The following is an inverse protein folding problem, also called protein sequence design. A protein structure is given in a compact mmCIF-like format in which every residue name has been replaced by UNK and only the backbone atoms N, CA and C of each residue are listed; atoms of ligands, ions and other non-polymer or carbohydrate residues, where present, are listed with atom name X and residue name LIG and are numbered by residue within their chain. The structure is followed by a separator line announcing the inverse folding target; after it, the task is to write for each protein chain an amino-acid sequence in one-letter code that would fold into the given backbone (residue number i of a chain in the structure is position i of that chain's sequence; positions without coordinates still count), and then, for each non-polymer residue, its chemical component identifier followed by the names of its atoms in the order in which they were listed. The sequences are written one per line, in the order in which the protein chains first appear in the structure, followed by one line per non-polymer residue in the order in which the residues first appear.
data_IF_158500568952
#
_entry.id   IF_158500568952
#
_cell.length_a   1.000
_cell.length_b   1.000
_cell.length_c   1.000
_cell.angle_alpha   90.00
_cell.angle_beta   90.00
_cell.angle_gamma   90.00
#
_symmetry.space_group_name_H-M   'P 1'
#
loop_
_entity.id
_entity.type
_entity.pdbx_description
1 polymer ?
#
# COMPACT_ATOMS: atom_id res chain seq x y z
N UNK A 1 -11.24 9.57 -33.51
CA UNK A 1 -12.35 10.47 -32.72
C UNK A 1 -11.18 9.97 -31.37
N UNK A 2 -10.74 11.08 -30.76
CA UNK A 2 -10.25 11.45 -29.50
C UNK A 2 -11.66 11.35 -28.13
N UNK A 3 -11.82 10.25 -27.19
CA UNK A 3 -12.63 10.21 -26.67
C UNK A 3 -13.35 11.56 -25.85
N UNK A 4 -13.94 12.11 -26.18
CA UNK A 4 -14.68 13.67 -25.19
C UNK A 4 -13.86 13.66 -23.82
N UNK A 5 -14.20 12.52 -23.02
CA UNK A 5 -14.06 11.81 -21.93
C UNK A 5 -12.41 12.32 -21.36
N UNK A 6 -11.65 11.67 -22.24
CA UNK A 6 -10.33 11.74 -22.26
C UNK A 6 -9.51 13.53 -22.21
N UNK A 7 -10.67 13.79 -23.15
CA UNK A 7 -9.88 15.32 -23.42
C UNK A 7 -10.43 16.06 -22.53
N UNK A 8 -11.43 16.18 -21.80
CA UNK A 8 -11.91 16.73 -20.50
C UNK A 8 -10.94 16.34 -19.24
N UNK A 9 -10.45 15.12 -19.38
CA UNK A 9 -9.54 15.05 -18.41
C UNK A 9 -8.28 15.20 -18.24
N UNK A 10 -7.45 15.48 -19.54
CA UNK A 10 -6.12 16.50 -20.01
C UNK A 10 -6.34 18.13 -19.38
N UNK A 11 -7.41 18.65 -20.11
CA UNK A 11 -7.62 19.75 -19.46
C UNK A 11 -7.76 20.22 -18.56
N UNK A 12 -8.24 19.30 -17.55
CA UNK A 12 -8.07 19.36 -15.78
C UNK A 12 -6.63 19.38 -15.62
N UNK A 13 -6.52 18.52 -15.85
CA UNK A 13 -4.62 18.74 -15.55
C UNK A 13 -3.70 19.70 -15.49
N UNK A 14 -3.57 19.70 -17.23
CA UNK A 14 -3.28 20.83 -17.44
C UNK A 14 -3.08 22.49 -16.99
N UNK A 15 -4.77 22.31 -16.54
CA UNK A 15 -5.01 23.78 -15.83
C UNK A 15 -4.70 23.53 -14.42
N UNK A 16 -4.67 22.60 -14.13
CA UNK A 16 -3.47 22.39 -12.12
C UNK A 16 -2.05 22.22 -12.15
N UNK A 17 -1.90 21.63 -13.02
CA UNK A 17 -0.15 21.67 -13.31
C UNK A 17 0.84 22.70 -13.42
N UNK A 18 0.14 23.92 -13.37
CA UNK A 18 0.76 24.94 -13.84
C UNK A 18 0.66 26.13 -12.58
N UNK A 19 0.03 25.28 -11.67
CA UNK A 19 -0.34 26.17 -10.24
C UNK A 19 0.26 25.41 -9.08
N UNK A 20 1.14 26.39 -8.41
CA UNK A 20 1.87 25.62 -7.27
C UNK A 20 1.13 24.93 -6.07
N UNK A 21 1.23 23.56 -5.77
CA UNK A 21 0.66 23.12 -4.38
C UNK A 21 1.71 23.70 -3.34
N UNK A 22 1.31 23.47 -2.03
CA UNK A 22 2.29 23.31 -0.91
C UNK A 22 2.71 22.09 -0.91
N UNK A 23 3.92 22.00 -0.49
CA UNK A 23 4.26 20.48 0.09
C UNK A 23 3.46 20.30 1.44
N UNK A 24 2.63 20.93 2.35
CA UNK A 24 2.33 20.56 3.65
C UNK A 24 0.99 19.81 2.94
N UNK A 25 -0.26 20.55 2.09
CA UNK A 25 -1.07 20.31 1.07
C UNK A 25 -1.02 18.72 0.15
N UNK A 26 0.37 18.83 -0.69
CA UNK A 26 0.44 17.33 -1.72
C UNK A 26 1.00 16.32 -0.96
N UNK A 27 1.13 16.30 0.35
CA UNK A 27 1.22 15.40 1.32
C UNK A 27 0.18 14.23 1.42
N UNK A 28 -0.82 15.58 1.83
CA UNK A 28 -2.41 14.77 2.26
C UNK A 28 -2.87 13.54 0.77
N UNK A 29 -2.76 14.19 -0.19
CA UNK A 29 -3.38 13.94 -1.54
C UNK A 29 -1.78 12.53 -2.33
N UNK A 30 -2.19 11.30 -1.80
CA UNK A 30 -1.20 10.55 -2.96
C UNK A 30 -1.65 9.93 -4.14
N UNK A 31 -2.66 10.38 -4.81
CA UNK A 31 -3.45 10.32 -5.97
C UNK A 31 -2.65 10.77 -7.00
N UNK A 32 -2.11 10.11 -8.20
CA UNK A 32 -0.78 10.14 -9.28
C UNK A 32 -1.36 11.17 -10.27
N UNK A 33 -2.87 11.13 -10.42
CA UNK A 33 -3.61 11.71 -11.43
C UNK A 33 -4.18 13.29 -10.71
N UNK A 34 -5.25 13.01 -9.59
CA UNK A 34 -5.66 14.37 -9.15
C UNK A 34 -5.47 14.73 -8.21
N UNK A 35 -4.30 14.06 -7.47
CA UNK A 35 -3.70 14.65 -6.08
C UNK A 35 -3.21 16.63 -5.88
N UNK A 36 -2.32 16.71 -6.98
CA UNK A 36 -2.21 17.80 -7.18
C UNK A 36 -3.04 19.07 -7.20
N UNK A 37 -3.97 18.47 -8.04
CA UNK A 37 -5.25 19.75 -8.03
C UNK A 37 -5.91 19.78 -7.08
N UNK A 38 -5.99 18.51 -6.15
CA UNK A 38 -6.99 18.68 -4.46
C UNK A 38 -6.14 19.31 -3.65
N UNK A 39 -4.46 19.18 -3.78
CA UNK A 39 -3.62 19.92 -2.81
C UNK A 39 -3.69 21.88 -2.93
N UNK A 40 -3.91 22.04 -4.37
CA UNK A 40 -3.84 23.07 -5.20
C UNK A 40 -5.67 23.77 -4.32
N UNK A 41 -6.37 23.13 -5.04
CA UNK A 41 -7.40 23.77 -4.08
C UNK A 41 -7.84 23.88 -2.76
N UNK A 42 -7.17 22.57 -2.24
CA UNK A 42 -7.49 22.40 -0.41
C UNK A 42 -6.74 23.68 0.03
N UNK A 43 -5.58 23.87 -0.69
CA UNK A 43 -4.90 25.57 0.13
C UNK A 43 -5.27 26.75 -0.14
N UNK A 44 -6.39 26.59 -1.37
CA UNK A 44 -6.70 27.75 -1.98
C UNK A 44 -8.17 28.36 -0.77
N UNK A 45 -8.56 27.17 -0.22
CA UNK A 45 -9.85 27.10 0.76
C UNK A 45 -9.54 26.83 1.85
N UNK A 46 -7.96 26.70 2.16
CA UNK A 46 -7.83 26.64 3.73
C UNK A 46 -6.84 29.00 3.84
N UNK A 47 -6.46 29.30 2.56
CA UNK A 47 -6.58 31.13 3.00
C UNK A 47 -7.55 31.26 2.68
N UNK A 48 -8.83 31.23 1.87
CA UNK A 48 -9.80 32.41 2.03
C UNK A 48 -10.80 32.21 3.79
N UNK A 49 -10.57 30.74 4.02
CA UNK A 49 -11.25 30.43 5.75
C UNK A 49 -10.56 30.92 6.70
N UNK A 50 -8.95 31.12 6.69
CA UNK A 50 -8.40 32.12 7.07
C UNK A 50 -8.46 33.11 7.29
N UNK A 51 -8.73 33.60 6.29
CA UNK A 51 -9.02 35.05 5.84
C UNK A 51 -10.20 36.11 6.35
N UNK A 52 -11.16 34.83 6.01
CA UNK A 52 -12.37 34.96 6.63
C UNK A 52 -12.59 34.79 8.27
N UNK A 53 -11.98 34.07 8.64
CA UNK A 53 -11.96 33.64 10.23
C UNK A 53 -11.39 34.87 10.96
N UNK A 54 -9.83 35.93 10.31
CA UNK A 54 -9.68 36.46 11.01
C UNK A 54 -10.45 38.08 10.67
N UNK A 55 -11.38 38.05 9.64
CA UNK A 55 -11.87 39.62 9.90
C UNK A 55 -13.34 38.59 10.61
N UNK A 56 -13.36 37.76 10.66
CA UNK A 56 -15.38 37.74 11.42
C UNK A 56 -14.28 37.80 13.09
N UNK A 57 -13.04 37.87 13.10
CA UNK A 57 -12.48 38.44 15.13
C UNK A 57 -12.39 39.76 14.99
N UNK A 58 -12.27 40.42 13.94
CA UNK A 58 -11.80 41.92 14.07
C UNK A 58 -12.95 43.45 12.89
N UNK A 59 -12.83 42.99 11.56
CA UNK A 59 -13.54 44.20 11.06
C UNK A 59 -14.59 44.04 10.48
N UNK A 60 -14.85 42.74 10.65
CA UNK A 60 -15.92 41.93 10.09
C UNK A 60 -16.09 42.54 8.06
N UNK A 61 -15.17 42.99 7.73
CA UNK A 61 -15.27 43.46 5.99
C UNK A 61 -14.55 42.38 5.51
N UNK A 62 -14.94 41.55 4.72
CA UNK A 62 -13.86 41.01 3.84
C UNK A 62 -14.10 41.49 2.48
N UNK A 63 -12.76 41.69 1.78
CA UNK A 63 -12.25 42.62 0.90
C UNK A 63 -13.14 42.03 -0.56
N UNK A 64 -13.23 43.05 -1.56
CA UNK A 64 -13.85 42.75 -2.72
C UNK A 64 -13.02 41.95 -3.54
N UNK A 65 -12.12 42.18 -3.45
CA UNK A 65 -11.40 41.07 -4.59
C UNK A 65 -11.17 39.90 -3.84
N UNK A 66 -10.86 39.68 -2.36
CA UNK A 66 -11.18 38.25 -2.02
C UNK A 66 -13.05 37.92 -2.30
N UNK A 67 -13.44 38.22 -2.17
CA UNK A 67 -14.79 37.63 -2.07
C UNK A 67 -15.07 37.32 -3.78
N UNK A 68 -14.89 37.91 -4.73
CA UNK A 68 -14.51 37.67 -5.89
C UNK A 68 -14.08 36.36 -5.94
N UNK A 69 -12.71 36.21 -5.75
CA UNK A 69 -11.84 35.49 -5.71
C UNK A 69 -12.59 33.92 -4.85
N UNK A 70 -12.86 34.25 -3.69
CA UNK A 70 -14.01 32.86 -3.04
C UNK A 70 -14.94 32.20 -4.00
N UNK A 71 -15.90 33.57 -4.60
CA UNK A 71 -17.37 33.43 -5.27
C UNK A 71 -16.83 32.02 -6.46
N UNK A 72 -15.40 33.09 -7.16
CA UNK A 72 -14.85 31.86 -8.12
C UNK A 72 -14.14 30.81 -7.97
N UNK A 73 -13.60 30.71 -7.34
CA UNK A 73 -13.58 29.07 -6.51
C UNK A 73 -14.30 28.42 -5.98
N UNK A 74 -15.63 28.59 -5.72
CA UNK A 74 -16.42 27.96 -5.08
C UNK A 74 -17.27 27.22 -6.95
N UNK A 75 -17.43 27.95 -7.35
CA UNK A 75 -17.75 27.98 -8.80
C UNK A 75 -17.01 27.00 -10.05
N UNK A 76 -15.52 26.88 -9.70
CA UNK A 76 -14.61 26.43 -10.14
C UNK A 76 -14.15 24.83 -9.48
N UNK A 77 -14.19 24.74 -8.00
CA UNK A 77 -14.87 23.23 -7.64
C UNK A 77 -16.04 22.94 -7.92
N UNK A 78 -17.18 23.30 -7.74
CA UNK A 78 -18.45 22.44 -8.27
C UNK A 78 -18.61 22.26 -9.95
N UNK A 79 -17.47 22.96 -10.76
CA UNK A 79 -17.94 22.72 -12.23
C UNK A 79 -16.55 21.85 -12.25
N UNK A 80 -15.88 21.71 -11.80
CA UNK A 80 -14.30 20.26 -11.70
C UNK A 80 -14.71 19.05 -11.30
N UNK A 81 -15.74 19.63 -10.04
CA UNK A 81 -16.06 18.11 -9.70
C UNK A 81 -16.93 17.12 -10.55
N UNK A 82 -18.19 18.26 -11.04
CA UNK A 82 -19.28 17.84 -11.72
C UNK A 82 -18.23 17.01 -13.80
N UNK A 83 -17.23 17.52 -13.46
CA UNK A 83 -16.61 17.28 -14.86
C UNK A 83 -15.81 15.93 -14.50
N UNK A 84 -15.14 15.57 -13.34
CA UNK A 84 -14.77 14.82 -12.98
C UNK A 84 -15.21 13.66 -13.09
N UNK A 85 -17.01 13.84 -12.75
CA UNK A 85 -17.50 13.05 -12.47
C UNK A 85 -18.52 12.56 -13.33
N UNK A 86 -18.64 13.40 -14.32
CA UNK A 86 -18.64 12.61 -15.86
C UNK A 86 -18.12 11.66 -16.35
N UNK A 87 -16.91 12.27 -16.02
CA UNK A 87 -15.63 11.51 -16.88
C UNK A 87 -15.09 9.98 -16.11
N UNK A 88 -16.19 9.53 -15.33
CA UNK A 88 -16.54 8.23 -14.06
C UNK A 88 -15.59 8.35 -13.12
N UNK A 89 -15.02 9.58 -12.56
CA UNK A 89 -13.94 9.94 -11.57
C UNK A 89 -15.05 10.52 -10.57
N UNK A 90 -15.28 9.86 -9.29
CA UNK A 90 -16.82 10.32 -8.16
C UNK A 90 -15.34 10.73 -7.45
N UNK A 91 -15.69 11.91 -6.87
CA UNK A 91 -14.95 12.84 -5.62
C UNK A 91 -16.02 12.98 -4.56
N UNK A 92 -15.99 12.43 -2.87
CA UNK A 92 -16.16 13.39 -1.92
C UNK A 92 -15.66 14.44 -1.78
N UNK A 93 -16.28 15.76 -1.42
CA UNK A 93 -15.88 16.89 -0.78
C UNK A 93 -16.29 16.70 0.53
N UNK A 94 -15.40 17.11 1.52
CA UNK A 94 -15.73 17.43 3.29
C UNK A 94 -16.82 18.32 3.47
N UNK A 95 -17.77 17.50 4.19
CA UNK A 95 -19.38 18.00 4.46
C UNK A 95 -18.71 19.41 5.24
N UNK A 96 -18.08 19.28 6.54
CA UNK A 96 -17.97 20.70 7.12
C UNK A 96 -16.87 21.95 6.01
N UNK A 97 -15.96 21.61 5.56
CA UNK A 97 -16.27 22.79 4.43
C UNK A 97 -17.12 22.77 2.67
N UNK A 98 -18.13 21.83 2.74
CA UNK A 98 -19.45 21.96 1.98
C UNK A 98 -20.35 23.27 2.97
N UNK A 99 -20.50 22.54 4.16
CA UNK A 99 -21.82 23.64 4.80
C UNK A 99 -20.52 25.12 4.92
N UNK A 100 -19.31 25.16 4.92
CA UNK A 100 -18.95 26.60 5.17
C UNK A 100 -18.87 27.22 4.24
N UNK A 101 -18.63 27.12 3.02
CA UNK A 101 -18.73 27.48 1.64
C UNK A 101 -20.31 27.88 1.47
N UNK A 102 -20.94 27.10 1.98
CA UNK A 102 -22.76 27.47 1.70
C UNK A 102 -23.16 28.47 2.32
N UNK A 103 -22.60 28.66 3.81
CA UNK A 103 -22.85 28.98 4.77
C UNK A 103 -22.04 31.06 4.36
N UNK A 104 -20.65 30.62 3.56
CA UNK A 104 -20.35 32.42 3.03
C UNK A 104 -21.10 32.40 1.84
N UNK A 105 -21.13 31.94 1.19
CA UNK A 105 -22.02 32.39 -0.26
C UNK A 105 -23.33 33.45 -0.49
N UNK A 106 -23.72 33.42 0.71
CA UNK A 106 -25.47 34.06 0.60
C UNK A 106 -24.50 35.72 1.23
N UNK A 107 -23.24 36.01 1.46
CA UNK A 107 -23.23 37.38 2.56
C UNK A 107 -21.86 38.07 1.09
N UNK A 108 -21.53 36.65 0.38
CA UNK A 108 -20.67 37.06 -0.64
C UNK A 108 -20.78 37.94 -1.59
N UNK A 109 -19.84 39.44 -2.11
CA UNK A 109 -20.14 40.36 -2.49
C UNK A 109 -19.35 40.74 -3.68
N UNK A 110 -20.20 40.16 -4.87
CA UNK A 110 -18.28 40.71 -6.00
C UNK A 110 -18.24 42.37 -6.31
N UNK A 111 -18.18 43.20 -5.52
CA UNK A 111 -18.31 44.68 -5.26
C UNK A 111 -18.57 45.34 -3.62
N UNK A 112 -17.89 46.23 -3.67
CA UNK A 112 -17.45 47.07 -2.69
C UNK A 112 -17.47 46.57 -1.15
N UNK A 113 -17.12 44.84 -1.27
CA UNK A 113 -16.79 44.03 -0.57
C UNK A 113 -17.95 43.36 0.45
N UNK A 114 -17.71 42.47 1.31
CA UNK A 114 -18.41 41.81 2.10
C UNK A 114 -18.50 41.88 3.32
N UNK A 115 -19.85 42.03 3.76
CA UNK A 115 -19.84 41.86 5.25
C UNK A 115 -19.84 40.72 5.93
N UNK A 116 -18.86 40.33 6.90
CA UNK A 116 -19.07 39.03 7.86
C UNK A 116 -20.36 39.03 8.92
N UNK A 117 -21.13 38.15 8.77
CA UNK A 117 -21.84 38.16 9.83
C UNK A 117 -21.51 38.38 11.22
N UNK A 118 -22.12 39.15 12.31
CA UNK A 118 -21.72 39.22 13.47
C UNK A 118 -21.61 37.74 14.40
N UNK A 119 -22.50 37.25 13.89
CA UNK A 119 -22.55 36.09 14.86
C UNK A 119 -22.37 34.14 13.60
N UNK A 120 -21.09 34.44 12.90
CA UNK A 120 -20.75 33.94 12.01
C UNK A 120 -19.05 33.21 12.53
N UNK A 121 -20.09 31.71 12.75
CA UNK A 121 -19.47 30.45 13.42
C UNK A 121 -17.96 30.35 12.64
N UNK A 122 -16.86 30.43 13.31
CA UNK A 122 -15.76 30.31 12.86
C UNK A 122 -15.66 29.38 12.31
N UNK A 123 -15.05 28.85 10.95
CA UNK A 123 -14.33 27.93 9.70
C UNK A 123 -13.21 27.01 10.62
N UNK A 124 -13.53 25.36 10.98
CA UNK A 124 -12.67 24.96 11.08
C UNK A 124 -11.45 24.94 10.04
N UNK A 125 -10.36 25.04 10.09
CA UNK A 125 -9.24 24.87 9.25
C UNK A 125 -8.70 23.46 9.38
N UNK A 126 -9.06 22.52 8.78
CA UNK A 126 -8.26 21.29 8.03
C UNK A 126 -7.48 20.89 7.46
N UNK A 127 -6.12 20.55 7.98
CA UNK A 127 -4.64 21.03 7.26
C UNK A 127 -3.76 19.57 7.49
N UNK A 128 -4.61 18.67 8.21
CA UNK A 128 -4.55 17.49 8.39
C UNK A 128 -4.72 16.33 8.11
N UNK A 129 -6.01 16.33 7.07
CA UNK A 129 -6.42 15.14 6.67
C UNK A 129 -6.83 15.84 4.93
N UNK A 130 -7.35 14.55 3.89
CA UNK A 130 -7.99 15.32 2.52
C UNK A 130 -9.33 15.93 3.31
N UNK A 131 -9.67 17.12 2.45
CA UNK A 131 -11.02 17.25 2.38
C UNK A 131 -11.21 16.86 0.99
N UNK A 132 -10.51 16.63 -0.41
CA UNK A 132 -11.39 15.88 -1.54
C UNK A 132 -11.01 14.19 -1.47
N UNK A 133 -11.98 13.09 -1.40
CA UNK A 133 -11.67 12.44 -1.31
C UNK A 133 -11.91 11.15 -2.38
N UNK A 134 -11.57 10.92 -3.36
CA UNK A 134 -11.73 9.96 -4.50
C UNK A 134 -12.52 8.46 -3.70
N UNK A 135 -14.20 9.09 -4.50
CA UNK A 135 -14.78 7.78 -3.84
C UNK A 135 -14.40 6.21 -4.74
N UNK A 136 -13.72 6.16 -5.79
CA UNK A 136 -12.83 4.80 -6.11
C UNK A 136 -11.87 4.55 -5.07
N UNK A 137 -11.44 5.41 -4.29
CA UNK A 137 -10.80 5.39 -2.81
C UNK A 137 -11.57 4.44 -1.73
N UNK A 138 -13.07 4.22 -2.24
CA UNK A 138 -13.25 4.28 0.03
C UNK A 138 -14.24 2.45 -0.67
N UNK A 139 -14.24 2.20 0.33
CA UNK A 139 -15.09 0.23 0.55
C UNK A 139 -16.33 0.29 1.35
N UNK A 140 -17.25 -0.27 0.51
CA UNK A 140 -18.57 -0.10 1.14
C UNK A 140 -18.62 -1.90 2.01
N UNK A 141 -19.01 -1.21 3.54
CA UNK A 141 -18.83 -2.47 4.45
C UNK A 141 -19.92 -3.25 4.48
N UNK A 142 -21.23 -2.88 4.41
CA UNK A 142 -22.64 -3.44 3.97
C UNK A 142 -23.17 -1.95 3.13
N UNK A 143 -24.44 -3.23 2.94
CA UNK A 143 -25.21 -2.16 2.15
C UNK A 143 -26.44 -1.43 2.83
N UNK A 144 -25.87 0.07 2.16
CA UNK A 144 -26.79 1.06 3.23
C UNK A 144 -26.02 1.69 4.07
N UNK A 145 -24.39 0.86 4.37
CA UNK A 145 -23.30 2.25 5.47
C UNK A 145 -22.34 3.30 4.29
N UNK A 146 -22.24 3.88 5.29
CA UNK A 146 -21.30 5.36 4.42
C UNK A 146 -20.27 4.61 3.77
N UNK A 147 -19.57 5.02 3.06
CA UNK A 147 -18.17 4.43 2.27
C UNK A 147 -17.39 4.93 3.49
N UNK A 148 -16.32 4.26 3.60
CA UNK A 148 -15.10 4.36 4.51
C UNK A 148 -13.86 4.20 3.66
N UNK A 149 -13.04 5.73 3.86
CA UNK A 149 -11.99 6.36 2.56
C UNK A 149 -11.20 4.99 3.23
N UNK A 150 -10.15 4.86 1.71
CA UNK A 150 -9.11 4.17 1.97
C UNK A 150 -8.09 5.27 1.94
N UNK A 151 -6.78 4.88 3.04
CA UNK A 151 -5.58 4.99 2.55
C UNK A 151 -4.30 4.21 2.00
N UNK A 152 -4.14 4.71 1.30
CA UNK A 152 -2.69 3.99 -0.31
C UNK A 152 -1.57 3.62 0.72
N UNK A 153 -1.61 2.29 1.06
CA UNK A 153 -0.26 2.05 1.88
C UNK A 153 0.91 0.70 0.71
N UNK A 154 0.46 1.00 -0.08
CA UNK A 154 1.49 0.10 -1.06
C UNK A 154 1.07 0.19 -2.80
N UNK A 155 1.72 -0.09 -3.57
CA UNK A 155 1.81 -0.13 -5.40
C UNK A 155 2.21 -1.00 -5.81
N UNK A 156 1.79 -1.90 -6.08
CA UNK A 156 2.71 -3.26 -6.82
C UNK A 156 2.34 -3.13 -8.54
N UNK A 157 3.03 -4.00 -9.40
CA UNK A 157 3.05 -3.96 -10.96
C UNK A 157 1.54 -4.09 -11.23
N UNK A 158 0.50 -5.05 -10.77
CA UNK A 158 -0.32 -5.18 -11.05
C UNK A 158 -1.96 -4.52 -10.01
N UNK A 159 -1.54 -3.82 -9.10
CA UNK A 159 -1.97 -3.69 -7.76
C UNK A 159 -1.84 -2.92 -7.06
N UNK A 160 -3.11 -2.01 -6.61
CA UNK A 160 -2.72 -1.28 -5.25
C UNK A 160 -3.17 -1.90 -3.87
N UNK A 161 -2.46 -1.44 -3.08
CA UNK A 161 -3.03 -2.02 -1.40
C UNK A 161 -3.24 -0.77 -0.62
N UNK A 162 -4.40 -1.16 -0.19
CA UNK A 162 -4.94 0.43 0.68
C UNK A 162 -5.65 -0.46 1.95
N UNK A 163 -5.43 0.45 3.02
CA UNK A 163 -6.01 0.52 4.15
C UNK A 163 -6.81 0.85 4.69
N UNK A 164 -8.00 0.48 5.65
CA UNK A 164 -8.55 1.10 6.39
C UNK A 164 -9.24 0.69 7.81
N UNK A 165 -9.86 1.07 8.83
CA UNK A 165 -10.27 0.79 10.12
C UNK A 165 -11.76 0.06 9.90
N UNK A 166 -12.03 -0.78 10.00
CA UNK A 166 -13.46 -0.84 10.49
C UNK A 166 -14.15 -0.79 11.26
N UNK A 167 -15.25 0.63 11.07
CA UNK A 167 -15.94 1.07 12.39
C UNK A 167 -16.68 0.31 13.41
N UNK A 168 -17.06 -0.87 12.72
CA UNK A 168 -17.94 -1.56 14.02
C UNK A 168 -17.06 -2.37 14.80
N UNK A 169 -15.35 -2.72 14.26
CA UNK A 169 -14.70 -3.60 15.12
C UNK A 169 -14.08 -2.92 15.58
N UNK A 170 -13.67 -1.48 15.21
CA UNK A 170 -12.02 -1.18 14.89
C UNK A 170 -10.54 -1.72 14.80
N UNK A 171 -11.15 -3.02 13.80
CA UNK A 171 -9.73 -3.14 13.48
C UNK A 171 -9.34 -2.77 12.00
N UNK A 172 -8.24 -2.94 11.74
CA UNK A 172 -7.54 -2.05 10.52
C UNK A 172 -7.27 -3.41 9.44
N UNK A 173 -7.90 -3.25 8.39
CA UNK A 173 -8.07 -4.29 7.05
C UNK A 173 -7.29 -3.38 5.88
N UNK A 174 -6.40 -4.35 4.90
CA UNK A 174 -6.13 -4.22 3.91
C UNK A 174 -7.05 -4.58 3.25
N UNK A 175 -7.27 -3.82 1.70
CA UNK A 175 -7.62 -4.10 0.55
C UNK A 175 -6.57 -4.42 -0.77
N UNK A 176 -6.78 -4.91 -1.26
CA UNK A 176 -5.98 -5.17 -2.85
C UNK A 176 -6.34 -4.83 -3.48
N UNK A 177 -6.51 -3.81 -4.13
CA UNK A 177 -6.88 -3.72 -6.11
C UNK A 177 -6.63 -3.65 -6.82
N UNK A 178 -7.09 -4.07 -8.04
CA UNK A 178 -6.14 -4.59 -9.44
C UNK A 178 -6.06 -3.06 -10.29
N UNK A 179 -5.20 -2.74 -10.74
CA UNK A 179 -5.28 -1.43 -11.57
C UNK A 179 -6.06 -1.55 -12.68
N UNK A 180 -6.59 -0.62 -13.61
CA UNK A 180 -7.70 -0.68 -14.21
C UNK A 180 -7.28 -0.70 -15.70
N UNK A 181 -5.74 -0.71 -16.06
CA UNK A 181 -5.09 -1.09 -17.22
C UNK A 181 -4.86 -2.30 -17.23
N UNK A 182 -5.01 -3.17 -16.33
CA UNK A 182 -4.98 -4.78 -16.64
C UNK A 182 -6.20 -5.50 -17.52
N UNK A 183 -4.96 -6.41 -18.84
CA UNK A 183 -5.71 -7.13 -19.60
C UNK A 183 -6.59 -8.35 -18.62
N UNK A 184 -7.73 -8.91 -19.34
CA UNK A 184 -8.22 -10.03 -19.08
C UNK A 184 -7.38 -10.69 -18.16
N UNK A 185 -6.00 -11.52 -19.17
CA UNK A 185 -5.16 -12.38 -18.38
C UNK A 185 -4.59 -12.21 -17.46
N UNK A 186 -4.66 -10.70 -17.17
CA UNK A 186 -4.01 -10.35 -16.04
C UNK A 186 -4.72 -10.18 -14.68
N UNK A 187 -6.27 -10.05 -14.91
CA UNK A 187 -7.36 -9.95 -13.75
C UNK A 187 -7.72 -11.27 -13.41
N UNK A 188 -7.38 -12.30 -14.49
CA UNK A 188 -7.82 -13.30 -14.13
C UNK A 188 -6.85 -14.13 -13.39
N UNK A 189 -5.30 -13.83 -13.95
CA UNK A 189 -4.40 -14.32 -12.18
C UNK A 189 -4.68 -13.40 -11.32
N UNK A 190 -4.63 -12.21 -10.97
CA UNK A 190 -5.40 -11.41 -9.85
C UNK A 190 -6.37 -12.14 -8.82
N UNK A 191 -7.36 -13.08 -9.62
CA UNK A 191 -8.66 -13.11 -9.35
C UNK A 191 -7.89 -14.66 -8.71
N UNK A 192 -6.96 -15.43 -9.23
CA UNK A 192 -6.44 -16.25 -8.86
C UNK A 192 -5.73 -16.29 -7.60
N UNK A 193 -4.56 -15.26 -7.56
CA UNK A 193 -4.11 -15.09 -6.32
C UNK A 193 -4.58 -15.09 -5.03
N UNK A 194 -5.90 -14.35 -5.11
CA UNK A 194 -7.07 -14.74 -4.63
C UNK A 194 -7.48 -16.27 -3.92
N UNK A 195 -7.76 -16.52 -4.87
CA UNK A 195 -8.50 -18.21 -4.78
C UNK A 195 -7.54 -19.15 -4.17
N UNK A 196 -6.36 -19.00 -4.49
CA UNK A 196 -4.95 -19.42 -3.80
C UNK A 196 -4.98 -19.34 -2.25
N UNK A 197 -4.60 -18.28 -2.01
CA UNK A 197 -4.45 -17.48 -0.96
C UNK A 197 -5.85 -17.79 0.18
N UNK A 198 -7.28 -17.71 -0.62
CA UNK A 198 -8.28 -17.98 0.21
C UNK A 198 -8.29 -19.64 0.36
N UNK A 199 -7.94 -20.62 0.42
CA UNK A 199 -7.40 -22.10 0.58
C UNK A 199 -6.36 -22.47 1.34
N UNK A 200 -5.54 -21.35 1.29
CA UNK A 200 -4.53 -21.61 2.46
C UNK A 200 -5.20 -21.19 3.85
N UNK A 201 -4.59 -21.77 4.77
CA UNK A 201 -5.42 -20.98 6.18
C UNK A 201 -4.14 -21.59 7.20
N UNK A 202 -3.50 -20.70 7.80
CA UNK A 202 -1.88 -20.67 8.03
C UNK A 202 -1.32 -19.83 8.56
N UNK A 203 -1.01 -19.46 10.56
CA UNK A 203 -1.06 -18.55 11.02
C UNK A 203 0.37 -17.39 10.05
N UNK A 204 1.21 -17.88 9.32
CA UNK A 204 2.36 -17.42 8.56
C UNK A 204 2.35 -17.64 7.03
N UNK A 205 0.85 -17.21 6.57
CA UNK A 205 -0.21 -17.05 5.43
C UNK A 205 -0.79 -15.67 5.67
N UNK A 206 -0.89 -14.99 4.79
CA UNK A 206 -1.38 -13.68 5.08
C UNK A 206 -3.43 -14.24 4.85
N UNK A 207 -4.11 -13.89 5.74
CA UNK A 207 -5.42 -14.04 5.32
C UNK A 207 -6.56 -13.34 4.86
N UNK A 208 -7.21 -13.90 3.57
CA UNK A 208 -7.95 -13.20 2.71
C UNK A 208 -9.48 -13.33 3.13
N UNK A 209 -9.81 -12.62 2.85
CA UNK A 209 -11.63 -12.46 3.47
C UNK A 209 -12.54 -12.59 2.23
N UNK A 210 -12.91 -11.71 1.69
CA UNK A 210 -13.79 -11.17 0.46
C UNK A 210 -12.99 -10.87 -1.03
N UNK A 211 -13.54 -11.13 -1.66
CA UNK A 211 -13.32 -10.56 -3.45
C UNK A 211 -14.83 -10.16 -3.98
N UNK A 212 -14.30 -8.76 -4.88
CA UNK A 212 -15.74 -8.04 -4.82
C UNK A 212 -15.35 -8.19 -6.19
N UNK A 213 -15.80 -8.52 -7.14
CA UNK A 213 -16.09 -9.01 -8.57
C UNK A 213 -15.92 -7.73 -9.37
N UNK A 214 -16.85 -6.86 -9.09
CA UNK A 214 -17.41 -5.50 -9.91
C UNK A 214 -16.34 -4.58 -9.80
N UNK A 215 -15.50 -4.65 -8.45
CA UNK A 215 -14.26 -3.52 -8.25
C UNK A 215 -12.43 -4.11 -8.34
N UNK A 216 -13.05 -5.88 -8.58
CA UNK A 216 -11.65 -6.30 -9.17
C UNK A 216 -10.66 -6.50 -7.70
N UNK A 217 -11.36 -6.12 -7.03
CA UNK A 217 -10.45 -6.04 -5.64
C UNK A 217 -10.78 -7.22 -4.23
N UNK A 218 -9.99 -7.44 -3.29
CA UNK A 218 -9.71 -8.16 -2.07
C UNK A 218 -9.74 -7.90 -0.69
N UNK A 219 -10.14 -7.88 0.63
CA UNK A 219 -9.85 -7.84 1.64
C UNK A 219 -8.94 -8.71 2.54
N UNK A 220 -7.91 -8.03 2.91
CA UNK A 220 -7.44 -9.09 4.00
C UNK A 220 -6.60 -8.47 5.11
N UNK A 221 -5.61 -9.40 5.80
CA UNK A 221 -5.53 -8.68 7.46
C UNK A 221 -4.70 -7.76 6.76
N UNK A 222 -4.28 -6.67 7.53
CA UNK A 222 -3.34 -5.74 7.57
C UNK A 222 -2.17 -6.28 8.56
N UNK A 223 -1.20 -5.66 7.43
CA UNK A 223 0.05 -6.01 8.18
C UNK A 223 1.49 -4.67 8.33
N UNK A 224 1.50 -4.74 9.40
CA UNK A 224 2.41 -3.13 9.78
C UNK A 224 3.35 -2.91 9.07
N UNK A 225 4.51 -3.95 8.68
CA UNK A 225 5.39 -3.41 7.84
C UNK A 225 6.10 -4.80 6.75
N UNK A 226 7.00 -4.30 5.86
CA UNK A 226 7.51 -5.55 5.13
C UNK A 226 8.76 -6.24 5.76
N UNK A 227 8.98 -7.28 5.60
CA UNK A 227 10.64 -7.79 6.58
C UNK A 227 11.88 -7.10 5.98
N UNK A 228 11.66 -6.17 5.03
CA UNK A 228 12.79 -5.40 4.80
C UNK A 228 12.83 -4.00 5.56
N UNK A 229 11.73 -3.46 5.85
CA UNK A 229 11.36 -2.19 6.40
C UNK A 229 11.45 -2.36 7.70
N UNK A 230 11.14 -3.50 8.40
CA UNK A 230 11.26 -3.86 9.93
C UNK A 230 12.93 -4.07 10.23
N UNK A 231 13.56 -5.03 9.29
CA UNK A 231 15.00 -5.30 9.38
C UNK A 231 15.94 -3.89 9.25
N UNK A 232 15.65 -3.51 8.23
CA UNK A 232 16.28 -2.61 7.66
C UNK A 232 16.20 -1.31 9.34
N UNK A 233 15.07 -0.97 10.25
CA UNK A 233 14.98 0.03 11.00
C UNK A 233 15.83 -0.32 12.30
N UNK A 234 15.55 -1.75 12.39
CA UNK A 234 15.92 -2.36 13.60
C UNK A 234 17.07 -2.88 13.96
N UNK A 235 17.87 -3.12 12.30
CA UNK A 235 18.77 -3.91 12.53
C UNK A 235 20.12 -3.79 13.61
N UNK A 236 20.46 -2.96 14.15
CA UNK A 236 21.23 -2.97 15.41
C UNK A 236 21.11 -2.91 16.28
N UNK A 237 19.34 -3.19 16.70
CA UNK A 237 18.76 -3.79 18.09
C UNK A 237 18.54 -4.99 18.00
N UNK A 238 18.18 -6.15 16.97
CA UNK A 238 17.80 -6.84 16.65
C UNK A 238 18.47 -7.99 17.08
N UNK A 239 18.81 -8.86 18.03
CA UNK A 239 18.93 -10.03 18.85
C UNK A 239 18.91 -11.24 18.08
N UNK A 240 20.03 -12.23 18.13
CA UNK A 240 19.81 -13.18 17.35
C UNK A 240 18.79 -14.32 17.65
N UNK A 241 18.46 -14.16 18.31
CA UNK A 241 17.45 -14.56 18.78
C UNK A 241 15.70 -14.34 18.47
N UNK A 242 15.67 -13.17 17.93
CA UNK A 242 14.38 -12.61 17.36
C UNK A 242 14.58 -12.92 15.92
N UNK A 243 15.97 -12.32 15.34
CA UNK A 243 16.07 -13.13 14.14
C UNK A 243 15.72 -14.38 13.64
N UNK A 244 16.52 -15.33 14.50
CA UNK A 244 16.27 -16.80 14.62
C UNK A 244 14.66 -17.23 14.65
N UNK A 245 14.05 -16.53 15.32
CA UNK A 245 12.07 -16.82 15.99
C UNK A 245 11.23 -16.80 14.22
N UNK A 246 11.97 -15.04 13.59
CA UNK A 246 11.27 -14.39 12.52
C UNK A 246 12.09 -15.62 10.98
N UNK A 247 12.95 -16.01 11.35
CA UNK A 247 13.40 -16.97 10.01
C UNK A 247 12.86 -18.28 10.04
N UNK A 248 12.60 -18.58 11.42
CA UNK A 248 11.69 -20.16 11.59
C UNK A 248 10.19 -19.73 11.06
N UNK A 249 9.97 -18.77 11.25
CA UNK A 249 8.32 -18.57 10.94
C UNK A 249 7.93 -18.43 9.51
N UNK A 250 9.07 -17.59 8.74
CA UNK A 250 9.04 -17.51 7.33
C UNK A 250 9.59 -19.38 6.99
N UNK A 251 10.06 -20.18 7.30
CA UNK A 251 10.53 -20.98 6.90
C UNK A 251 9.56 -22.01 7.48
N UNK A 252 8.44 -21.86 8.60
CA UNK A 252 7.30 -22.86 8.73
C UNK A 252 6.15 -22.35 7.34
N UNK A 253 6.11 -20.86 7.06
CA UNK A 253 4.89 -20.66 6.61
C UNK A 253 5.64 -21.36 4.69
N UNK A 254 6.72 -21.11 4.29
CA UNK A 254 7.06 -21.95 3.18
C UNK A 254 7.13 -23.78 3.11
N UNK A 255 7.36 -24.11 4.45
CA UNK A 255 7.34 -25.61 4.25
C UNK A 255 5.66 -26.12 4.73
N UNK A 256 4.89 -25.17 5.11
CA UNK A 256 3.29 -25.15 4.38
C UNK A 256 3.01 -25.23 3.23
N UNK A 257 3.33 -24.63 2.18
CA UNK A 257 3.19 -24.27 1.15
C UNK A 257 3.67 -25.28 0.33
N UNK A 258 5.04 -26.07 1.01
CA UNK A 258 5.32 -26.85 0.26
C UNK A 258 4.25 -28.55 0.20
N UNK A 259 4.46 -28.73 1.76
CA UNK A 259 3.44 -29.83 1.85
C UNK A 259 1.82 -29.84 1.34
N UNK A 260 1.61 -28.91 0.78
CA UNK A 260 0.48 -28.63 0.18
C UNK A 260 0.80 -28.44 -1.40
N UNK A 261 1.84 -28.71 -1.46
CA UNK A 261 1.90 -29.02 -3.13
C UNK A 261 2.15 -27.51 -3.93
N UNK A 262 2.33 -26.13 -3.25
CA UNK A 262 2.31 -24.90 -3.78
C UNK A 262 4.15 -24.80 -3.69
N UNK A 263 4.28 -23.99 -4.59
CA UNK A 263 5.53 -23.25 -4.68
C UNK A 263 5.40 -21.46 -4.70
N UNK A 264 5.88 -21.22 -4.15
CA UNK A 264 5.31 -19.82 -3.80
C UNK A 264 6.11 -19.02 -5.35
N UNK A 265 7.31 -19.29 -5.85
CA UNK A 265 8.33 -18.90 -6.92
C UNK A 265 8.35 -17.27 -6.81
N UNK A 266 7.97 -16.20 -5.72
CA UNK A 266 7.89 -14.80 -5.81
C UNK A 266 8.67 -14.48 -4.39
N UNK A 267 9.04 -15.76 -3.70
CA UNK A 267 9.67 -15.60 -3.12
C UNK A 267 10.63 -14.24 -2.93
N UNK A 268 10.42 -13.13 -1.34
CA UNK A 268 11.35 -11.84 -1.52
C UNK A 268 10.56 -11.64 0.21
N UNK A 269 11.92 -10.00 0.27
CA UNK A 269 11.36 -9.65 1.33
C UNK A 269 10.90 -8.74 1.45
N UNK A 270 9.85 -8.30 0.72
CA UNK A 270 8.68 -7.54 0.20
C UNK A 270 7.37 -8.26 0.43
N UNK A 271 7.39 -9.48 -0.36
CA UNK A 271 6.08 -10.19 -0.22
C UNK A 271 6.19 -11.32 1.36
N UNK A 272 6.82 -11.15 2.37
CA UNK A 272 6.98 -11.45 3.36
C UNK A 272 6.77 -10.05 4.21
N UNK A 273 5.50 -10.29 4.90
CA UNK A 273 5.20 -9.06 6.04
C UNK A 273 5.06 -9.51 7.18
N UNK A 274 4.86 -8.74 8.43
CA UNK A 274 5.01 -8.55 9.58
C UNK A 274 3.75 -8.19 10.21
N UNK A 275 3.16 -8.37 11.10
CA UNK A 275 2.39 -7.95 11.99
C UNK A 275 3.11 -7.67 12.66
N UNK A 276 3.40 -6.89 13.92
CA UNK A 276 3.59 -5.93 14.72
C UNK A 276 2.95 -6.31 16.43
N UNK A 277 3.09 -6.80 17.20
CA UNK A 277 1.92 -6.77 18.28
C UNK A 277 3.17 -6.20 19.60
N UNK A 278 2.81 -5.14 20.05
CA UNK A 278 3.51 -4.57 21.19
C UNK A 278 5.16 -4.26 20.56
N UNK A 279 5.81 -4.34 21.46
CA UNK A 279 7.50 -3.80 21.12
C UNK A 279 8.38 -4.72 20.73
N UNK A 280 7.87 -5.90 21.01
CA UNK A 280 8.82 -7.04 20.23
C UNK A 280 8.58 -8.28 19.59
N UNK A 281 7.14 -8.11 20.23
CA UNK A 281 6.26 -9.63 19.43
C UNK A 281 6.05 -9.50 17.35
N UNK A 282 6.70 -10.37 16.95
CA UNK A 282 6.22 -10.39 15.39
C UNK A 282 5.72 -11.53 14.86
N UNK A 283 4.38 -11.36 14.35
CA UNK A 283 4.11 -12.50 13.46
C UNK A 283 4.40 -12.41 11.69
N UNK A 284 5.26 -13.51 11.38
CA UNK A 284 5.43 -13.77 9.77
C UNK A 284 4.54 -14.05 9.23
N UNK A 285 3.95 -13.30 7.80
CA UNK A 285 3.21 -13.30 7.07
C UNK A 285 3.41 -13.24 5.36
N UNK A 286 3.57 -14.53 5.03
CA UNK A 286 3.79 -14.77 3.64
C UNK A 286 2.47 -14.34 1.92
N UNK A 287 2.63 -13.28 1.81
CA UNK A 287 1.46 -12.62 0.72
C UNK A 287 2.29 -12.91 -0.56
N UNK A 288 1.31 -12.75 -1.52
CA UNK A 288 1.76 -12.31 -2.68
C UNK A 288 1.89 -13.53 -3.82
N UNK A 289 0.79 -14.48 -3.38
CA UNK A 289 0.62 -15.78 -4.62
C UNK A 289 0.12 -15.32 -5.91
N UNK A 290 0.79 -14.64 -6.45
CA UNK A 290 0.54 -14.39 -7.96
C UNK A 290 1.03 -15.23 -8.86
N UNK A 291 2.00 -15.60 -8.55
CA UNK A 291 3.07 -16.95 -9.30
C UNK A 291 2.72 -18.47 -9.28
N UNK A 292 2.34 -18.54 -8.08
CA UNK A 292 1.89 -20.00 -7.23
C UNK A 292 1.79 -20.76 -8.49
N UNK A 293 2.05 -21.80 -8.49
CA UNK A 293 2.16 -23.08 -9.56
C UNK A 293 1.05 -23.98 -8.86
N UNK A 294 -0.06 -23.81 -9.61
CA UNK A 294 -1.76 -24.57 -8.77
C UNK A 294 -1.06 -25.68 -9.71
N UNK A 295 -0.79 -27.17 -9.30
CA UNK A 295 -0.76 -28.47 -9.54
C UNK A 295 -2.17 -28.84 -11.06
N UNK A 296 -3.00 -27.84 -10.77
CA UNK A 296 -4.40 -28.55 -11.53
C UNK A 296 -4.29 -27.51 -12.59
N UNK A 297 -3.45 -26.00 -13.05
CA UNK A 297 -3.52 -25.56 -14.38
C UNK A 297 -2.33 -25.18 -14.57
N UNK A 298 -2.14 -24.93 -16.09
CA UNK A 298 -1.13 -24.98 -17.21
C UNK A 298 -0.60 -23.50 -17.24
N UNK A 299 -0.72 -22.59 -16.39
CA UNK A 299 -0.39 -21.27 -16.55
C UNK A 299 1.40 -21.03 -16.97
N UNK A 300 1.99 -20.77 -18.10
CA UNK A 300 3.34 -20.75 -18.66
C UNK A 300 3.69 -18.89 -18.65
N UNK A 301 4.37 -18.46 -17.69
CA UNK A 301 4.72 -17.07 -18.15
C UNK A 301 5.51 -16.68 -18.63
N UNK A 302 5.64 -15.60 -19.18
CA UNK A 302 6.19 -14.90 -19.98
C UNK A 302 7.02 -13.94 -19.40
N UNK A 303 8.42 -13.86 -19.27
CA UNK A 303 9.55 -13.26 -19.21
C UNK A 303 9.68 -11.82 -18.29
N UNK A 304 8.11 -11.37 -17.87
CA UNK A 304 8.06 -10.01 -17.54
C UNK A 304 9.23 -9.80 -15.90
N UNK A 305 10.18 -8.61 -16.40
CA UNK A 305 11.02 -8.79 -14.72
C UNK A 305 10.23 -8.32 -13.60
N UNK A 306 11.01 -9.14 -12.98
CA UNK A 306 10.20 -9.55 -11.27
C UNK A 306 11.21 -8.59 -10.96
N UNK A 307 10.93 -7.09 -10.16
CA UNK A 307 11.55 -6.04 -9.36
C UNK A 307 11.78 -7.10 -8.08
N UNK A 308 12.74 -6.95 -7.55
CA UNK A 308 13.05 -7.38 -6.15
C UNK A 308 12.65 -9.18 -5.88
N UNK A 309 12.64 -10.15 -6.60
CA UNK A 309 12.73 -11.45 -6.33
C UNK A 309 14.44 -11.70 -7.17
N UNK A 310 14.64 -13.00 -5.83
CA UNK A 310 15.91 -13.55 -5.89
C UNK A 310 15.51 -15.20 -6.97
N UNK A 311 16.21 -14.59 -8.19
CA UNK A 311 16.27 -15.71 -9.46
C UNK A 311 17.14 -16.24 -9.13
N UNK A 312 17.37 -17.21 -9.14
CA UNK A 312 18.02 -19.00 -9.14
C UNK A 312 18.84 -18.67 -10.23
N UNK A 313 20.10 -18.33 -10.64
CA UNK A 313 20.69 -18.16 -11.84
C UNK A 313 20.50 -19.46 -12.45
N UNK A 314 20.49 -20.74 -11.76
CA UNK A 314 20.18 -22.39 -12.18
C UNK A 314 19.50 -22.86 -13.35
N UNK A 315 18.02 -21.80 -13.09
CA UNK A 315 17.07 -21.67 -13.44
C UNK A 315 16.80 -21.69 -14.72
N UNK A 316 17.17 -22.63 -15.91
CA UNK A 316 17.02 -22.33 -17.18
C UNK A 316 15.65 -21.96 -17.87
N UNK A 317 14.45 -22.50 -17.23
CA UNK A 317 12.88 -22.83 -17.33
C UNK A 317 11.96 -22.36 -16.19
N UNK A 318 11.32 -21.45 -16.05
CA UNK A 318 10.39 -21.29 -15.27
C UNK A 318 9.36 -22.96 -15.35
N UNK A 319 9.23 -23.80 -16.35
CA UNK A 319 8.26 -24.62 -16.06
C UNK A 319 8.96 -25.87 -15.14
N UNK A 320 10.54 -25.82 -15.13
CA UNK A 320 11.07 -26.78 -14.48
C UNK A 320 11.44 -26.09 -12.69
N UNK A 321 10.66 -25.46 -12.61
CA UNK A 321 10.87 -24.65 -11.32
C UNK A 321 10.53 -25.63 -9.95
N UNK A 322 11.34 -25.90 -9.24
CA UNK A 322 11.31 -27.18 -7.84
C UNK A 322 11.46 -26.70 -6.96
N UNK A 323 11.04 -26.93 -5.93
CA UNK A 323 11.59 -26.74 -4.04
C UNK A 323 13.25 -26.29 -4.24
N UNK A 324 14.13 -26.93 -4.91
CA UNK A 324 15.53 -26.58 -4.93
C UNK A 324 15.93 -25.31 -5.62
N UNK A 325 14.92 -24.65 -6.26
CA UNK A 325 15.04 -23.40 -7.00
C UNK A 325 14.42 -22.66 -5.78
N UNK A 326 13.45 -23.14 -4.78
CA UNK A 326 13.21 -21.81 -3.84
C UNK A 326 13.85 -21.73 -2.91
N UNK A 327 15.02 -22.68 -2.83
CA UNK A 327 15.88 -22.71 -1.78
C UNK A 327 16.98 -21.45 -1.94
N UNK A 328 17.39 -21.18 -2.82
CA UNK A 328 18.40 -19.78 -3.45
C UNK A 328 17.58 -18.91 -3.31
N UNK A 329 16.11 -19.12 -3.31
CA UNK A 329 15.66 -17.49 -2.86
C UNK A 329 15.54 -17.28 -1.44
N UNK A 330 15.49 -18.72 -0.84
CA UNK A 330 14.98 -18.59 0.96
C UNK A 330 16.82 -18.54 1.64
N UNK A 331 17.42 -18.72 0.80
CA UNK A 331 18.89 -18.06 1.01
C UNK A 331 19.62 -16.68 1.31
N UNK A 332 18.96 -15.87 -0.02
CA UNK A 332 18.71 -14.41 0.55
C UNK A 332 17.97 -14.02 1.62
N UNK A 333 17.05 -14.76 1.59
CA UNK A 333 15.96 -13.74 2.85
C UNK A 333 16.63 -14.16 4.17
N UNK A 334 16.90 -15.47 4.27
CA UNK A 334 17.75 -15.91 5.24
C UNK A 334 19.15 -15.03 5.97
N UNK A 335 19.66 -14.82 4.33
CA UNK A 335 20.95 -13.84 4.35
C UNK A 335 20.50 -12.38 5.24
N UNK A 336 19.55 -11.81 4.57
CA UNK A 336 18.77 -10.77 5.28
C UNK A 336 18.82 -10.96 6.64
N UNK A 337 17.68 -11.30 6.88
CA UNK A 337 17.16 -11.51 8.37
C UNK A 337 18.09 -11.79 9.75
N UNK A 338 19.06 -12.21 9.01
CA UNK A 338 20.34 -12.80 10.25
C UNK A 338 21.80 -12.08 9.89
N UNK A 339 21.76 -10.97 8.71
CA UNK A 339 22.82 -10.33 8.90
C UNK A 339 22.27 -8.56 8.49
N UNK A 340 21.22 -8.10 8.45
CA UNK A 340 20.57 -6.78 7.88
C UNK A 340 21.15 -6.80 6.04
N UNK A 341 21.98 -7.56 5.73
CA UNK A 341 22.72 -7.04 4.16
C UNK A 341 21.90 -7.79 3.17
N UNK A 342 21.76 -6.94 1.86
CA UNK A 342 21.41 -7.84 0.95
C UNK A 342 22.78 -9.07 -0.02
N UNK A 343 23.17 -9.97 0.42
CA UNK A 343 24.54 -10.62 0.08
C UNK A 343 24.35 -11.70 1.31
N UNK A 344 24.85 -12.69 0.50
CA UNK A 344 25.23 -13.66 0.76
C UNK A 344 26.85 -13.73 2.10
N UNK A 345 26.18 -14.24 3.25
CA UNK A 345 27.35 -13.53 4.54
C UNK A 345 28.76 -14.37 3.51
N UNK A 346 29.96 -13.76 4.28
CA UNK A 346 31.28 -14.37 4.13
C UNK A 346 32.01 -15.43 5.31
N UNK A 347 30.92 -14.84 6.57
CA UNK A 347 31.44 -15.79 7.71
C UNK A 347 31.48 -17.28 7.52
N UNK A 348 32.02 -17.83 8.18
CA UNK A 348 32.31 -19.54 8.49
C UNK A 348 31.03 -19.77 9.62
N UNK A 349 30.47 -19.15 10.15
CA UNK A 349 29.34 -19.63 11.44
C UNK A 349 28.51 -20.53 10.84
N UNK A 350 28.03 -21.36 11.54
CA UNK A 350 26.84 -22.16 11.34
C UNK A 350 25.69 -21.69 10.62
N UNK A 351 24.86 -20.45 10.75
CA UNK A 351 24.07 -19.49 9.57
C UNK A 351 24.17 -19.57 8.30
N UNK A 352 25.84 -19.24 8.60
CA UNK A 352 26.24 -18.52 7.08
C UNK A 352 26.56 -19.84 6.22
N UNK A 353 27.27 -21.48 6.58
CA UNK A 353 27.00 -22.49 6.16
C UNK A 353 25.70 -23.02 5.89
N UNK A 354 24.47 -22.75 6.62
CA UNK A 354 23.55 -23.16 5.90
C UNK A 354 22.77 -22.20 5.03
N UNK A 355 22.94 -20.84 4.81
CA UNK A 355 22.51 -19.91 4.20
C UNK A 355 23.36 -20.88 2.69
N UNK A 356 24.53 -20.85 2.85
CA UNK A 356 25.47 -21.17 1.34
C UNK A 356 24.90 -22.53 1.01
N UNK A 357 24.61 -23.53 2.11
CA UNK A 357 23.88 -25.02 1.19
C UNK A 357 22.81 -24.39 0.54
N UNK A 358 22.13 -23.42 0.89
CA UNK A 358 20.53 -23.18 0.34
C UNK A 358 20.88 -22.77 -1.13
N UNK A 359 22.25 -22.03 -1.08
CA UNK A 359 22.68 -21.35 -2.69
C UNK A 359 23.74 -22.29 -2.98
N UNK A 360 23.97 -23.24 -2.82
CA UNK A 360 25.16 -24.10 -3.29
C UNK A 360 24.69 -24.24 -5.02
N UNK A 361 25.59 -23.84 -6.10
CA UNK A 361 26.08 -23.78 -7.28
C UNK A 361 25.56 -25.74 -8.07
N UNK A 362 25.42 -26.37 -6.84
CA UNK A 362 25.27 -27.77 -6.86
C UNK A 362 23.80 -28.42 -6.59
N UNK A 363 23.14 -28.17 -7.14
CA UNK A 363 21.10 -28.38 -7.11
C UNK A 363 21.21 -29.82 -6.08
N UNK A 364 21.93 -30.62 -6.21
CA UNK A 364 21.94 -32.03 -5.15
C UNK A 364 22.67 -31.78 -3.64
N UNK A 365 23.44 -30.89 -3.46
CA UNK A 365 23.95 -30.16 -2.64
C UNK A 365 23.25 -29.05 -1.69
N UNK A 366 21.83 -28.83 -2.21
CA UNK A 366 20.61 -27.74 -1.51
C UNK A 366 19.76 -28.61 -0.81
N UNK A 367 19.36 -28.02 -0.07
CA UNK A 367 18.53 -28.86 0.84
C UNK A 367 17.22 -29.34 0.05
N UNK A 368 16.53 -30.72 -0.13
CA UNK A 368 15.25 -31.23 -0.52
C UNK A 368 14.58 -30.67 -0.28
N UNK A 369 14.19 -30.56 1.16
CA UNK A 369 13.17 -30.11 1.93
C UNK A 369 13.26 -28.84 2.55
N UNK A 370 12.50 -28.28 2.73
CA UNK A 370 12.28 -26.73 3.97
C UNK A 370 12.03 -27.43 5.26
N UNK A 371 11.71 -28.83 5.47
CA UNK A 371 11.89 -29.44 6.39
C UNK A 371 13.29 -29.50 6.89
N UNK A 372 14.04 -30.03 6.40
CA UNK A 372 15.39 -30.64 6.94
C UNK A 372 16.49 -29.18 6.67
N UNK A 373 16.04 -28.01 6.17
CA UNK A 373 16.57 -26.80 6.49
C UNK A 373 15.92 -26.30 8.09
N UNK A 374 14.47 -26.41 8.25
CA UNK A 374 14.28 -25.67 9.59
C UNK A 374 14.68 -26.67 10.76
N UNK A 375 15.10 -27.57 10.59
CA UNK A 375 15.70 -28.54 11.43
C UNK A 375 17.21 -28.32 11.64
N UNK A 376 18.49 -27.90 10.95
CA UNK A 376 19.43 -27.29 11.28
C UNK A 376 19.66 -25.93 11.54
N UNK A 377 18.60 -25.04 11.18
CA UNK A 377 18.56 -23.55 11.35
C UNK A 377 17.97 -23.81 13.24
N UNK A 378 17.13 -24.73 13.50
CA UNK A 378 16.76 -25.20 15.18
C UNK A 378 17.92 -25.38 15.95
N UNK A 379 19.44 -26.16 15.46
CA UNK A 379 19.76 -26.60 16.24
C UNK A 379 21.45 -25.54 16.32
N UNK A 380 20.75 -24.73 15.36
CA UNK A 380 21.99 -22.91 15.60
C UNK A 380 21.44 -22.37 17.05
N UNK A 381 22.84 -22.26 17.93
CA UNK A 381 22.58 -21.76 19.62
C UNK A 381 23.29 -20.41 18.73
N UNK A 382 23.58 -19.39 19.74
CA UNK A 382 24.37 -18.27 19.91
C UNK A 382 25.09 -18.38 20.23
N UNK A 383 26.39 -18.08 20.07
CA UNK A 383 27.70 -18.41 20.72
C UNK A 383 28.01 -16.94 21.24
N UNK A 384 28.57 -16.41 22.45
CA UNK A 384 28.82 -15.72 23.13
C UNK A 384 29.54 -15.13 22.13
N UNK A 385 30.06 -13.77 22.01
CA UNK A 385 30.70 -12.68 21.69
C UNK A 385 32.47 -13.40 22.23
N UNK A 386 33.07 -13.48 21.58
CA UNK A 386 34.29 -14.28 21.86
C UNK A 386 34.84 -12.27 22.31
N UNK A 387 34.68 -12.17 23.58
CA UNK A 387 35.28 -11.19 24.15
C UNK A 387 36.83 -11.47 24.04
N UNK A 388 37.20 -10.20 22.65
CA UNK A 388 38.20 -9.78 22.79
C UNK A 388 39.10 -9.37 23.89
N UNK A 389 39.83 -10.36 24.47
CA UNK A 389 40.65 -9.29 25.40
C UNK A 389 42.03 -8.27 25.14
#
# INVERSE_FOLDING_TARGET
MADPAALLVADLREKYAVLPASPRFSRLYDDPDWGHMFAVLHKRLNQHFSDINGRAKSTHHYWADASRDLLALIDEIENDLHTLKRCGVEVEFDNGYQDALDRCRPWLSPSGGSTVPEDFELIELIDYQPVFTLLAASVKLKKGQEPVPLTMVGSGSYAHVYSYVDPDYDIKFAVKRAKKDLDERELARFKQEFDVTKRLSFPYVVQVFKYNDERHEYRMEYCDTTLRDYISKKNSTLKFGTRKRVALQFLYGINYLHVNHYLHRDISLQNTLLKVYGESAVLVKLSDFGLVKDPSKDFTRTQTAMKGTYRDPLLASFKDYAVVNEMYSIAWVLAYIFTGKERLPASDDAISKIIHKCASNDLNQRYQTVLALIEDVEQVVEFPAKTTA
#
